data_IF_553553579726
#
_entry.id   IF_553553579726
#
_cell.length_a   1.000
_cell.length_b   1.000
_cell.length_c   1.000
_cell.angle_alpha   90.00
_cell.angle_beta   90.00
_cell.angle_gamma   90.00
#
_symmetry.space_group_name_H-M   'P 1'
#
loop_
_entity.id
_entity.type
_entity.pdbx_description
1 polymer ?
#
# COMPACT_ATOMS: atom_id res chain seq x y z
N UNK A 1 -24.18 9.15 4.43
CA UNK A 1 -24.01 8.66 3.79
C UNK A 1 -23.00 8.04 3.95
N UNK A 2 -22.76 8.25 4.02
CA UNK A 2 -21.74 7.78 4.04
C UNK A 2 -21.31 6.78 3.54
N UNK A 3 -21.20 6.47 2.61
CA UNK A 3 -21.29 5.84 2.50
C UNK A 3 -19.85 5.31 1.87
N UNK A 4 -19.55 5.60 1.94
CA UNK A 4 -18.55 5.21 1.74
C UNK A 4 -17.85 4.32 2.25
N UNK A 5 -18.21 3.75 3.19
CA UNK A 5 -17.90 2.56 3.68
C UNK A 5 -16.94 1.66 3.22
N UNK A 6 -17.49 1.03 1.87
CA UNK A 6 -16.86 -0.15 1.23
C UNK A 6 -14.97 0.39 1.03
N UNK A 7 -15.31 1.44 0.44
CA UNK A 7 -13.80 1.81 0.29
C UNK A 7 -12.68 2.36 1.32
N UNK A 8 -13.53 2.15 2.19
CA UNK A 8 -12.78 2.67 3.80
C UNK A 8 -11.62 1.30 4.19
N UNK A 9 -10.66 2.06 4.30
CA UNK A 9 -8.98 1.16 4.55
C UNK A 9 -9.04 0.71 6.03
N UNK A 10 -8.33 -0.72 6.28
CA UNK A 10 -8.29 -0.73 7.67
C UNK A 10 -7.10 0.15 7.94
N UNK A 11 -6.63 0.22 9.16
CA UNK A 11 -5.40 1.23 9.54
C UNK A 11 -4.33 0.60 9.07
N UNK A 12 -3.99 -0.86 9.00
CA UNK A 12 -2.93 -1.00 8.22
C UNK A 12 -2.75 -0.98 6.83
N UNK A 13 -3.80 -1.04 6.02
CA UNK A 13 -3.67 -0.85 4.79
C UNK A 13 -3.48 0.95 4.40
N UNK A 14 -3.95 1.76 5.24
CA UNK A 14 -3.85 3.15 4.89
C UNK A 14 -2.08 3.66 5.41
N UNK A 15 -1.55 2.72 6.36
CA UNK A 15 -0.16 2.96 6.79
C UNK A 15 0.93 2.30 5.60
N UNK A 16 0.55 0.87 4.99
CA UNK A 16 1.00 0.60 4.19
C UNK A 16 0.86 1.51 2.55
N UNK A 17 -0.20 1.87 2.59
CA UNK A 17 -0.37 2.63 1.29
C UNK A 17 0.61 3.96 1.43
N UNK A 18 1.09 4.68 2.68
CA UNK A 18 1.58 5.51 2.69
C UNK A 18 3.26 4.92 2.50
N UNK A 19 3.27 3.95 3.28
CA UNK A 19 4.77 3.43 3.06
C UNK A 19 5.01 3.17 1.33
N UNK A 20 4.00 2.90 0.54
CA UNK A 20 3.78 2.32 -0.84
C UNK A 20 4.69 3.98 -1.53
N UNK A 21 4.11 4.47 -0.81
CA UNK A 21 3.92 6.12 -1.58
C UNK A 21 5.29 7.12 -1.02
N UNK A 22 5.67 6.65 0.34
CA UNK A 22 7.46 6.68 0.31
C UNK A 22 8.22 6.28 -0.93
N UNK A 23 8.57 4.72 -1.07
CA UNK A 23 8.92 4.13 -1.45
C UNK A 23 9.07 4.64 -3.07
N UNK A 24 7.81 4.75 -3.61
CA UNK A 24 7.76 5.33 -4.82
C UNK A 24 8.93 6.40 -4.89
N UNK A 25 8.51 7.48 -4.07
CA UNK A 25 9.36 8.67 -4.23
C UNK A 25 10.84 8.60 -3.64
N UNK A 26 10.94 7.28 -3.21
CA UNK A 26 12.26 7.65 -2.82
C UNK A 26 13.32 7.12 -3.83
N UNK A 27 12.89 6.46 -4.94
CA UNK A 27 13.35 6.04 -5.67
C UNK A 27 14.48 4.58 -5.41
N UNK A 28 14.22 4.24 -4.35
CA UNK A 28 14.62 3.11 -4.19
C UNK A 28 14.32 1.74 -4.28
N UNK A 29 15.00 1.11 -4.00
CA UNK A 29 14.21 -0.68 -4.95
C UNK A 29 13.64 -1.03 -3.83
N UNK A 30 12.63 -2.46 -3.89
CA UNK A 30 12.22 -2.81 -2.45
C UNK A 30 13.33 -3.36 -1.44
N UNK A 31 13.98 -4.34 -1.70
CA UNK A 31 15.14 -4.59 -0.37
C UNK A 31 15.86 -3.36 0.27
N UNK A 32 16.41 -2.52 -0.72
CA UNK A 32 17.19 -1.06 0.01
C UNK A 32 16.19 -0.19 0.63
N UNK A 33 14.71 -0.25 0.35
CA UNK A 33 13.83 0.71 0.77
C UNK A 33 13.38 -0.16 2.05
N UNK A 34 13.18 -1.06 2.06
CA UNK A 34 12.66 -2.08 3.52
C UNK A 34 14.01 -1.88 4.19
N UNK A 35 15.24 -2.17 3.97
CA UNK A 35 16.71 -2.09 4.55
C UNK A 35 16.87 -0.59 5.42
N UNK A 36 16.50 0.49 4.84
CA UNK A 36 16.46 1.96 5.64
C UNK A 36 15.22 1.68 6.45
N UNK A 37 13.97 1.17 5.89
CA UNK A 37 12.67 1.89 6.72
C UNK A 37 12.58 0.76 8.02
N UNK A 38 13.29 -0.58 8.05
CA UNK A 38 13.46 -1.29 8.99
C UNK A 38 12.14 -2.56 8.64
N UNK A 39 12.12 -2.69 7.33
CA UNK A 39 10.76 -3.28 7.03
C UNK A 39 11.17 -4.57 6.53
N UNK A 40 10.22 -6.00 6.54
CA UNK A 40 10.32 -7.01 5.70
C UNK A 40 9.75 -6.58 4.30
N UNK A 41 10.68 -7.53 3.45
CA UNK A 41 10.97 -7.33 1.81
C UNK A 41 9.56 -8.03 1.33
N UNK A 42 9.16 -9.12 2.18
CA UNK A 42 8.72 -10.44 2.26
C UNK A 42 7.12 -9.45 2.21
N UNK A 43 6.90 -8.72 3.61
CA UNK A 43 5.52 -7.94 3.33
C UNK A 43 5.35 -6.60 2.98
N UNK A 44 6.92 -5.80 2.20
CA UNK A 44 6.75 -5.44 1.68
C UNK A 44 5.83 -5.77 -0.28
N UNK A 45 5.98 -7.06 -0.56
CA UNK A 45 5.46 -7.23 -1.41
C UNK A 45 4.42 -7.79 -1.42
N UNK A 46 3.81 -8.58 -0.30
CA UNK A 46 2.68 -9.03 -0.01
C UNK A 46 1.73 -7.64 0.07
N UNK A 47 2.07 -7.13 0.72
CA UNK A 47 1.09 -5.98 0.65
C UNK A 47 0.90 -4.23 -0.74
N UNK A 48 2.17 -4.51 -1.79
CA UNK A 48 2.20 -3.87 -2.96
C UNK A 48 0.99 -4.89 -3.37
N UNK A 49 0.95 -6.06 -3.25
CA UNK A 49 0.39 -6.79 -4.37
C UNK A 49 -1.77 -6.27 -3.95
N UNK A 50 -1.38 -6.36 -2.61
CA UNK A 50 -2.67 -6.23 -2.14
C UNK A 50 -2.99 -5.11 -2.34
N UNK A 51 -2.65 -4.16 -2.26
CA UNK A 51 -2.94 -2.68 -2.53
C UNK A 51 -3.08 -2.40 -4.10
N UNK A 52 -2.72 -2.79 -4.94
CA UNK A 52 -2.78 -3.03 -6.28
C UNK A 52 -4.08 -3.68 -6.40
N UNK A 53 -4.66 -4.96 -5.64
CA UNK A 53 -5.79 -5.26 -6.20
C UNK A 53 -6.89 -4.74 -5.31
N UNK A 54 -6.65 -4.02 -4.50
CA UNK A 54 -7.52 -2.77 -4.17
C UNK A 54 -7.82 -1.61 -4.85
N UNK A 55 -6.70 -1.21 -5.37
CA UNK A 55 -6.90 -0.24 -6.20
C UNK A 55 -7.79 -0.58 -7.48
N UNK A 56 -7.41 -2.07 -7.87
CA UNK A 56 -8.50 -2.14 -8.99
C UNK A 56 -9.60 -2.25 -9.13
N UNK A 57 -9.99 -2.67 -7.75
CA UNK A 57 -11.30 -2.59 -7.59
C UNK A 57 -12.14 -1.38 -7.17
N UNK A 58 -11.23 -0.80 -6.32
CA UNK A 58 -12.12 0.78 -6.71
C UNK A 58 -12.56 1.66 -7.84
N UNK A 59 -11.45 1.60 -8.32
CA UNK A 59 -11.47 2.17 -9.90
C UNK A 59 -12.45 1.16 -10.51
N UNK A 60 -12.89 0.16 -10.80
CA UNK A 60 -13.71 -0.89 -11.08
C UNK A 60 -14.74 -0.10 -10.93
N UNK A 61 -15.37 -0.22 -9.73
CA UNK A 61 -16.41 0.46 -8.92
C UNK A 61 -16.77 1.99 -9.19
N UNK A 62 -15.52 2.65 -9.16
CA UNK A 62 -15.68 4.14 -9.30
C UNK A 62 -16.57 4.29 -10.95
#
# INVERSE_FOLDING_TARGET
MARRTKTRLTRAECKWRCIMDEWRDSGLSGPEFCKSKGLNVKTLHVWSSKLRKIDAELAKNG
#
